data_IF_409315006538
#
_entry.id   IF_409315006538
#
_cell.length_a   1.000
_cell.length_b   1.000
_cell.length_c   1.000
_cell.angle_alpha   90.00
_cell.angle_beta   90.00
_cell.angle_gamma   90.00
#
_symmetry.space_group_name_H-M   'P 1'
#
loop_
_entity.id
_entity.type
_entity.pdbx_description
1 polymer ?
#
# COMPACT_ATOMS: atom_id res chain seq x y z
N UNK A 1 12.95 13.20 14.94
CA UNK A 1 12.85 12.41 15.98
C UNK A 1 11.84 11.70 16.56
N UNK A 2 11.02 12.83 17.12
CA UNK A 2 10.14 12.78 17.64
C UNK A 2 8.87 12.17 16.86
N UNK A 3 8.91 12.34 15.85
CA UNK A 3 7.46 11.39 15.46
C UNK A 3 7.68 10.28 15.33
N UNK A 4 9.06 9.34 15.68
CA UNK A 4 9.48 8.43 14.99
C UNK A 4 9.11 7.16 15.95
N UNK A 5 8.16 7.58 16.82
CA UNK A 5 7.60 6.66 17.88
C UNK A 5 6.04 6.25 17.10
N UNK A 6 5.33 7.24 16.54
CA UNK A 6 4.39 6.75 15.69
C UNK A 6 4.70 5.96 14.72
N UNK A 7 5.76 6.48 13.94
CA UNK A 7 6.36 5.39 12.68
C UNK A 7 6.12 4.33 13.09
N UNK A 8 7.32 3.75 14.26
CA UNK A 8 7.60 2.70 14.20
C UNK A 8 6.51 2.12 14.94
N UNK A 9 5.55 2.37 15.37
CA UNK A 9 4.44 1.55 15.88
C UNK A 9 3.23 0.94 14.69
N UNK A 10 3.43 2.41 13.49
CA UNK A 10 2.93 1.64 12.60
C UNK A 10 3.44 0.70 11.76
N UNK A 11 4.93 0.90 11.35
CA UNK A 11 5.71 0.09 11.10
C UNK A 11 5.66 -1.26 11.42
N UNK A 12 5.53 -1.24 12.75
CA UNK A 12 5.47 -3.02 13.34
C UNK A 12 4.19 -3.32 13.23
N UNK A 13 3.20 -2.81 12.83
CA UNK A 13 1.85 -3.06 12.95
C UNK A 13 2.06 -4.61 12.53
N UNK A 14 1.98 -5.51 12.48
CA UNK A 14 1.45 -6.91 11.39
C UNK A 14 0.49 -6.50 10.78
N UNK A 15 0.89 -7.38 9.32
CA UNK A 15 -0.01 -7.57 8.05
C UNK A 15 -1.27 -8.58 8.77
N UNK A 16 -2.13 -8.26 8.45
CA UNK A 16 -3.54 -9.74 8.40
C UNK A 16 -3.79 -10.22 7.13
N UNK A 17 -3.96 -11.19 7.54
CA UNK A 17 -4.42 -12.17 6.93
C UNK A 17 -5.80 -12.68 6.17
N UNK A 18 -6.78 -11.84 4.90
CA UNK A 18 -8.08 -12.21 4.65
C UNK A 18 -8.17 -12.52 3.29
N UNK A 19 -9.46 -13.60 3.06
CA UNK A 19 -9.67 -13.80 2.03
C UNK A 19 -10.24 -12.16 1.61
N UNK A 20 -9.57 -11.87 0.17
CA UNK A 20 -9.90 -10.86 -1.12
C UNK A 20 -10.34 -11.18 -2.17
N UNK A 21 -10.95 -10.39 -2.61
CA UNK A 21 -11.70 -10.31 -3.85
C UNK A 21 -10.24 -11.49 -4.90
N UNK A 22 -10.72 -12.09 -6.02
CA UNK A 22 -10.30 -12.64 -6.74
C UNK A 22 -9.39 -11.46 -7.78
N UNK A 23 -7.63 -11.84 -7.54
CA UNK A 23 -7.11 -11.06 -8.35
C UNK A 23 -6.88 -9.74 -7.35
N UNK A 24 -7.14 -9.57 -6.59
CA UNK A 24 -6.74 -8.91 -5.08
C UNK A 24 -5.41 -9.44 -4.66
N UNK A 25 -4.31 -9.00 -4.14
CA UNK A 25 -3.17 -9.54 -3.49
C UNK A 25 -3.39 -8.95 -2.41
N UNK A 26 -2.91 -7.94 -2.31
CA UNK A 26 -3.18 -7.22 -0.75
C UNK A 26 -3.88 -5.65 -0.99
N UNK A 27 -4.27 -4.99 0.27
CA UNK A 27 -4.71 -3.44 0.03
C UNK A 27 -3.85 -2.85 1.17
N UNK A 28 -3.61 -1.71 1.10
CA UNK A 28 -2.94 -0.55 2.60
C UNK A 28 -4.23 0.35 2.92
N UNK A 29 -5.01 -0.22 3.67
CA UNK A 29 -5.54 1.30 3.86
C UNK A 29 -5.37 2.48 4.09
N UNK A 30 -5.85 3.52 4.55
CA UNK A 30 -5.15 4.76 4.86
C UNK A 30 -5.04 5.05 5.86
N UNK A 31 -4.65 3.86 7.04
CA UNK A 31 -4.59 4.37 8.42
C UNK A 31 -3.24 3.28 8.41
N UNK A 32 -2.73 2.93 7.21
CA UNK A 32 -1.52 2.09 6.67
C UNK A 32 -1.61 0.59 7.20
N UNK A 33 -3.19 0.14 7.56
CA UNK A 33 -3.22 -1.20 7.91
C UNK A 33 -2.80 -2.08 6.66
N UNK A 34 -2.38 -3.03 6.81
CA UNK A 34 -2.07 -3.66 5.55
C UNK A 34 -2.61 -5.19 5.85
N UNK A 35 -3.58 -5.47 4.59
CA UNK A 35 -4.26 -7.10 4.60
C UNK A 35 -3.55 -7.45 3.14
N UNK A 36 -3.51 -8.77 3.62
CA UNK A 36 -2.91 -9.85 2.39
C UNK A 36 -4.03 -11.01 1.65
N UNK A 37 -4.08 -10.95 0.97
CA UNK A 37 -5.03 -12.09 0.65
C UNK A 37 -4.37 -13.59 0.89
N UNK A 38 -5.34 -14.03 2.27
CA UNK A 38 -4.88 -15.60 2.73
C UNK A 38 -4.42 -16.69 1.48
N UNK A 39 -5.42 -16.84 0.59
CA UNK A 39 -5.36 -17.62 -0.60
C UNK A 39 -4.02 -17.66 -1.39
N UNK A 40 -2.97 -16.67 -1.33
CA UNK A 40 -1.79 -16.67 -2.29
C UNK A 40 -0.86 -17.35 -1.44
N UNK A 41 -0.14 -18.17 -2.23
CA UNK A 41 0.97 -19.13 -2.01
C UNK A 41 1.74 -18.06 -0.82
N UNK A 42 2.59 -19.18 0.33
CA UNK A 42 3.61 -18.10 0.89
C UNK A 42 4.36 -16.94 0.00
N UNK A 43 4.74 -17.58 -0.94
CA UNK A 43 5.44 -16.80 -1.73
C UNK A 43 5.21 -15.30 -2.20
N UNK A 44 3.71 -15.34 -2.69
CA UNK A 44 3.17 -14.52 -3.21
C UNK A 44 2.95 -13.69 -2.32
N UNK A 45 2.61 -14.20 -1.15
CA UNK A 45 1.87 -13.46 -0.14
C UNK A 45 3.09 -12.23 0.61
N UNK A 46 4.26 -13.03 0.40
CA UNK A 46 5.60 -12.16 0.82
C UNK A 46 6.19 -10.75 -0.06
N UNK A 47 5.72 -11.12 -1.07
CA UNK A 47 5.91 -10.50 -2.67
C UNK A 47 4.78 -9.25 -2.18
N UNK A 48 3.40 -10.00 -2.03
CA UNK A 48 2.35 -8.67 -1.75
C UNK A 48 2.26 -8.14 -0.49
N UNK A 49 3.25 -8.28 0.60
CA UNK A 49 3.57 -7.83 2.07
C UNK A 49 4.60 -6.57 1.19
N UNK A 50 5.36 -7.20 0.83
CA UNK A 50 6.81 -5.76 0.26
C UNK A 50 6.41 -4.80 -0.36
N UNK A 51 4.99 -5.13 -1.20
CA UNK A 51 4.50 -4.50 -2.02
C UNK A 51 3.90 -3.22 -1.56
N UNK A 52 3.04 -3.71 -0.57
CA UNK A 52 1.95 -2.57 0.38
C UNK A 52 2.81 -2.15 1.49
N UNK A 53 4.16 -2.97 1.76
CA UNK A 53 4.72 -1.46 3.05
C UNK A 53 5.40 -0.39 2.07
N UNK A 54 5.37 -0.68 1.11
CA UNK A 54 6.38 0.73 0.16
C UNK A 54 4.79 1.98 0.28
N UNK A 55 3.35 1.29 -0.13
CA UNK A 55 2.31 2.22 -0.33
C UNK A 55 2.46 2.89 1.77
N UNK A 56 2.16 1.99 2.67
CA UNK A 56 2.93 2.17 3.90
C UNK A 56 3.55 2.95 3.94
N UNK A 57 4.71 3.43 4.01
CA UNK A 57 5.97 4.03 3.88
C UNK A 57 5.56 5.36 3.32
N UNK A 58 4.60 5.44 1.82
CA UNK A 58 4.12 6.83 1.13
C UNK A 58 2.88 7.39 2.47
N UNK A 59 1.77 6.29 2.66
CA UNK A 59 0.97 6.93 3.66
C UNK A 59 1.82 7.89 4.56
N UNK A 60 2.75 7.21 5.63
CA UNK A 60 3.52 7.86 6.88
C UNK A 60 4.00 9.43 6.54
N UNK A 61 5.10 9.19 5.04
CA UNK A 61 5.22 10.22 4.65
C UNK A 61 4.94 11.15 4.12
N UNK A 62 3.23 11.29 4.40
CA UNK A 62 2.50 12.09 3.21
C UNK A 62 2.08 12.13 1.83
N UNK A 63 3.00 11.91 1.34
CA UNK A 63 2.76 11.63 -0.19
C UNK A 63 1.41 11.02 -0.49
N UNK A 64 0.72 9.76 0.25
CA UNK A 64 -0.47 9.02 -0.47
C UNK A 64 -1.10 9.07 0.51
N UNK A 65 -2.75 9.57 0.17
CA UNK A 65 -3.78 9.25 0.69
C UNK A 65 -4.75 9.42 -0.19
N UNK A 66 -6.28 8.96 0.13
CA UNK A 66 -7.26 8.52 -0.76
C UNK A 66 -8.33 8.43 0.13
N UNK A 67 -9.50 8.84 -0.56
CA UNK A 67 -11.14 8.46 -0.33
C UNK A 67 -11.59 7.90 -1.15
N UNK A 68 -13.03 7.85 -0.89
CA UNK A 68 -13.93 7.11 -2.26
C UNK A 68 -13.31 7.67 -3.32
N UNK A 69 -13.25 8.98 -3.55
CA UNK A 69 -13.12 9.51 -5.45
C UNK A 69 -12.40 9.45 -5.86
N UNK A 70 -11.07 9.90 -5.17
CA UNK A 70 -9.86 10.19 -5.17
C UNK A 70 -8.88 9.74 -4.72
N UNK A 71 -7.35 9.58 -5.37
CA UNK A 71 -6.23 9.21 -4.45
C UNK A 71 -5.58 10.66 -4.74
N UNK A 72 -4.65 10.41 -3.87
CA UNK A 72 -3.67 12.07 -3.44
C UNK A 72 -2.30 11.50 -3.53
N UNK A 73 -1.71 11.93 -4.51
CA UNK A 73 -0.51 11.90 -5.05
C UNK A 73 0.48 13.32 -4.56
N UNK A 74 1.33 12.98 -3.73
CA UNK A 74 2.40 14.69 -3.34
C UNK A 74 1.42 15.65 -4.09
N UNK A 75 0.20 15.95 -3.54
CA UNK A 75 -0.74 16.89 -3.34
C UNK A 75 -1.20 16.98 -4.77
N UNK A 76 -1.37 15.93 -5.58
CA UNK A 76 -1.85 16.15 -7.17
C UNK A 76 -3.40 14.87 -6.62
N UNK A 77 -4.15 15.21 -7.28
CA UNK A 77 -5.75 14.62 -6.94
C UNK A 77 -5.71 13.79 -8.48
N UNK A 78 -6.06 12.77 -8.15
CA UNK A 78 -6.10 11.38 -9.22
C UNK A 78 -7.76 11.09 -9.23
N UNK A 79 -8.59 11.08 -10.03
CA UNK A 79 -9.95 10.38 -9.97
C UNK A 79 -9.92 8.63 -10.05
N UNK A 80 -10.38 8.58 -8.76
CA UNK A 80 -10.03 7.03 -9.04
C UNK A 80 -11.14 6.52 -10.11
N UNK A 81 -12.55 7.18 -10.78
CA UNK A 81 -13.74 6.52 -11.40
C UNK A 81 -12.92 6.25 -12.93
N UNK A 82 -11.66 6.90 -13.24
CA UNK A 82 -10.92 6.51 -14.44
C UNK A 82 -9.60 6.32 -14.35
N UNK A 83 -9.35 5.73 -13.22
CA UNK A 83 -8.13 5.35 -13.43
C UNK A 83 -7.88 3.83 -13.45
N UNK A 84 -7.37 2.95 -13.93
CA UNK A 84 -7.17 1.33 -13.13
C UNK A 84 -6.02 1.57 -12.18
N UNK A 85 -6.49 1.33 -10.95
CA UNK A 85 -6.26 0.59 -9.99
C UNK A 85 -4.93 0.06 -9.61
N UNK A 86 -3.82 -0.10 -9.26
CA UNK A 86 -2.55 -0.65 -9.08
C UNK A 86 -2.20 -0.85 -10.81
N UNK A 87 -2.23 0.00 -11.27
CA UNK A 87 -1.68 0.02 -12.68
C UNK A 87 0.00 0.32 -12.77
N UNK A 88 1.01 -0.23 -13.17
CA UNK A 88 2.45 0.24 -13.03
C UNK A 88 2.92 1.56 -13.22
N UNK A 89 2.04 2.28 -14.36
CA UNK A 89 2.24 3.82 -14.23
C UNK A 89 1.55 4.71 -13.76
N UNK A 90 1.28 4.53 -12.70
CA UNK A 90 0.45 5.51 -11.74
C UNK A 90 2.00 5.95 -10.74
N UNK A 91 1.76 7.16 -10.06
CA UNK A 91 3.94 7.05 -9.64
C UNK A 91 3.53 6.32 -8.72
N UNK A 92 2.83 6.20 -7.67
CA UNK A 92 2.77 5.90 -6.70
C UNK A 92 2.75 3.64 -6.37
N UNK A 93 2.29 3.10 -7.74
CA UNK A 93 2.13 2.10 -7.90
C UNK A 93 3.90 1.45 -8.48
N UNK A 94 4.18 3.10 -9.58
CA UNK A 94 5.78 2.62 -9.54
C UNK A 94 6.95 2.36 -8.82
N UNK A 95 6.41 3.28 -8.12
CA UNK A 95 7.67 3.28 -6.67
C UNK A 95 7.40 1.82 -5.80
N UNK A 96 6.00 1.56 -5.81
CA UNK A 96 5.90 0.10 -4.93
C UNK A 96 6.17 -0.74 -5.86
N UNK A 97 6.06 -0.69 -7.05
CA UNK A 97 6.98 -2.48 -8.07
C UNK A 97 8.46 -2.14 -7.88
N UNK A 98 8.96 -1.23 -8.21
CA UNK A 98 10.52 -1.16 -8.23
C UNK A 98 11.20 -0.99 -7.09
N UNK A 99 10.36 -1.25 -5.54
CA UNK A 99 10.78 -1.13 -4.25
C UNK A 99 10.86 -2.40 -3.68
N UNK A 100 9.90 -3.55 -4.14
CA UNK A 100 9.15 -4.38 -3.73
C UNK A 100 9.66 -5.35 -3.61
N UNK A 101 10.66 -5.97 -4.21
CA UNK A 101 11.82 -6.98 -3.89
C UNK A 101 13.10 -6.46 -3.29
N UNK A 102 13.15 -5.33 -3.24
CA UNK A 102 14.15 -4.64 -2.25
C UNK A 102 14.02 -4.62 -0.25
N UNK A 103 13.08 -5.52 -0.08
CA UNK A 103 12.99 -4.93 1.43
C UNK A 103 12.92 -6.69 2.13
#
# INVERSE_FOLDING_TARGET
>A
MKNDIMSLIHESKPSLKEKLQPGVHGVTLDDGTIIINKNLSPVQQKVAESHERVHREQILRKDLSYDNDYVYWQGKKYPRKTMKEGASNLPWEAEAYKKQNKQ
#
